data_IF_426653021554
#
_entry.id   IF_426653021554
#
_cell.length_a   1.000
_cell.length_b   1.000
_cell.length_c   1.000
_cell.angle_alpha   90.00
_cell.angle_beta   90.00
_cell.angle_gamma   90.00
#
_symmetry.space_group_name_H-M   'P 1'
#
loop_
_entity.id
_entity.type
_entity.pdbx_description
1 polymer ?
#
# COMPACT_ATOMS: atom_id res chain seq x y z
N UNK A 1 -36.80 -6.70 -9.21
CA UNK A 1 -35.88 -7.76 -8.15
C UNK A 1 -34.59 -7.78 -9.35
N UNK A 2 -33.49 -6.71 -9.16
CA UNK A 2 -32.62 -7.21 -10.32
C UNK A 2 -31.15 -8.06 -9.27
N UNK A 3 -31.34 -9.17 -9.68
CA UNK A 3 -29.86 -10.45 -9.52
C UNK A 3 -28.83 -9.53 -9.92
N UNK A 4 -28.30 -8.85 -9.27
CA UNK A 4 -26.91 -8.84 -9.79
C UNK A 4 -26.07 -9.58 -8.97
N UNK A 5 -25.33 -10.47 -10.12
CA UNK A 5 -25.14 -11.36 -10.22
C UNK A 5 -23.06 -11.17 -9.10
N UNK A 6 -23.41 -9.91 -8.69
CA UNK A 6 -21.88 -9.86 -8.13
C UNK A 6 -22.51 -9.44 -6.63
N UNK A 7 -21.70 -10.19 -5.71
CA UNK A 7 -21.95 -9.95 -4.27
C UNK A 7 -20.84 -8.64 -4.29
N UNK A 8 -20.44 -7.65 -3.71
CA UNK A 8 -20.13 -7.02 -3.45
C UNK A 8 -18.80 -7.74 -2.66
N UNK A 9 -17.40 -7.30 -2.83
CA UNK A 9 -16.50 -7.84 -2.45
C UNK A 9 -16.23 -7.77 -0.97
N UNK A 10 -16.34 -8.58 0.07
CA UNK A 10 -16.06 -8.19 1.52
C UNK A 10 -14.34 -8.00 1.59
N UNK A 11 -13.13 -8.63 0.73
CA UNK A 11 -12.60 -7.84 0.56
C UNK A 11 -11.26 -7.23 -0.43
N UNK A 12 -10.66 -6.54 -0.46
CA UNK A 12 -9.51 -6.02 -1.55
C UNK A 12 -8.47 -5.98 -0.74
N UNK A 13 -7.30 -6.19 -2.48
CA UNK A 13 -5.76 -6.14 -1.63
C UNK A 13 -5.24 -4.49 -2.49
N UNK A 14 -4.92 -3.60 -1.40
CA UNK A 14 -4.65 -2.26 -1.82
C UNK A 14 -2.88 -2.05 -2.48
N UNK A 15 -2.63 -2.21 -3.75
CA UNK A 15 -1.23 -1.82 -3.79
C UNK A 15 -0.58 -0.55 -4.00
N UNK A 16 -0.08 -0.55 -3.10
CA UNK A 16 0.84 0.75 -2.88
C UNK A 16 2.39 1.29 -2.90
N UNK A 17 2.84 2.66 -2.96
CA UNK A 17 4.10 2.80 -2.43
C UNK A 17 3.75 3.94 -1.94
N UNK A 18 4.65 4.22 -0.89
CA UNK A 18 4.68 5.27 -0.15
C UNK A 18 4.68 6.38 -0.75
N UNK A 19 5.66 6.63 -1.47
CA UNK A 19 6.04 7.73 -2.21
C UNK A 19 5.10 8.79 -3.23
N UNK A 20 4.08 7.45 -3.42
CA UNK A 20 3.14 7.86 -4.03
C UNK A 20 2.14 8.97 -3.70
N UNK A 21 1.77 10.30 -3.94
CA UNK A 21 1.30 11.05 -2.91
C UNK A 21 -0.60 10.87 -3.73
N UNK A 22 -0.70 10.08 -4.81
CA UNK A 22 -1.95 9.81 -5.12
C UNK A 22 -2.46 8.42 -4.44
N UNK A 23 -1.60 7.53 -4.61
CA UNK A 23 -2.04 5.96 -3.54
C UNK A 23 -2.22 6.68 -2.23
N UNK A 24 -1.33 7.59 -1.77
CA UNK A 24 -1.64 8.30 -0.11
C UNK A 24 -3.11 8.59 0.04
N UNK A 25 -3.74 9.49 -1.11
CA UNK A 25 -5.04 10.12 -0.86
C UNK A 25 -5.81 9.09 -1.31
N UNK A 26 -5.99 8.25 -2.36
CA UNK A 26 -6.53 7.49 -2.20
C UNK A 26 -6.89 6.67 -1.19
N UNK A 27 -5.84 5.61 -0.49
CA UNK A 27 -5.84 5.07 1.02
C UNK A 27 -6.68 5.52 1.93
N UNK A 28 -6.92 7.18 1.75
CA UNK A 28 -7.55 7.65 2.71
C UNK A 28 -9.16 7.22 2.59
N UNK A 29 -9.75 7.36 1.39
CA UNK A 29 -10.75 7.14 1.10
C UNK A 29 -10.72 5.85 0.87
N UNK A 30 -10.15 4.58 1.30
CA UNK A 30 -10.45 3.43 1.14
C UNK A 30 -10.37 2.88 2.68
N UNK A 31 -9.94 3.77 3.74
CA UNK A 31 -9.71 3.73 5.19
C UNK A 31 -10.92 3.83 5.41
N UNK A 32 -11.94 5.30 4.94
CA UNK A 32 -13.27 5.48 5.24
C UNK A 32 -13.98 4.40 4.72
N UNK A 33 -14.17 3.87 3.74
CA UNK A 33 -14.97 2.81 2.92
C UNK A 33 -14.93 1.37 3.65
N UNK A 34 -13.58 0.91 4.24
CA UNK A 34 -13.57 -0.55 5.26
C UNK A 34 -14.38 0.27 6.22
N UNK A 35 -13.81 1.25 6.97
CA UNK A 35 -14.82 1.44 8.38
C UNK A 35 -16.17 1.52 8.04
N UNK A 36 -16.68 2.21 6.70
CA UNK A 36 -18.55 1.86 7.01
C UNK A 36 -19.02 0.68 6.37
N UNK A 37 -18.30 0.02 5.46
CA UNK A 37 -18.86 -0.96 4.86
C UNK A 37 -18.06 -2.84 5.56
N UNK A 38 -16.93 -2.53 6.47
CA UNK A 38 -16.45 -3.59 7.19
C UNK A 38 -15.99 -4.56 6.32
N UNK A 39 -15.37 -3.86 5.11
CA UNK A 39 -14.06 -4.40 4.41
C UNK A 39 -13.14 -4.71 4.77
N UNK A 40 -12.55 -5.51 4.38
CA UNK A 40 -10.95 -6.03 4.57
C UNK A 40 -10.21 -5.72 3.78
N UNK A 41 -8.98 -4.97 4.22
CA UNK A 41 -8.17 -4.15 3.33
C UNK A 41 -7.00 -4.62 3.26
N UNK A 42 -6.15 -5.25 2.70
CA UNK A 42 -5.03 -5.82 2.74
C UNK A 42 -4.27 -5.01 1.88
N UNK A 43 -2.97 -4.55 2.94
CA UNK A 43 -2.18 -3.69 1.98
C UNK A 43 -1.01 -4.24 1.38
N UNK A 44 -0.95 -3.44 0.19
CA UNK A 44 0.48 -4.80 -0.79
C UNK A 44 1.22 -3.39 -1.11
N UNK A 45 2.47 -4.02 -1.16
CA UNK A 45 3.23 -3.39 -1.41
C UNK A 45 3.97 -3.46 -3.22
N UNK A 46 3.84 -2.20 -3.83
CA UNK A 46 4.32 -2.09 -5.05
C UNK A 46 5.35 -0.60 -4.87
N UNK A 47 6.73 -1.03 -6.30
CA UNK A 47 7.59 -0.45 -6.16
C UNK A 47 7.72 0.77 -7.24
N UNK A 48 7.13 2.33 -7.05
CA UNK A 48 7.63 2.53 -8.11
C UNK A 48 9.04 3.05 -8.63
N UNK A 49 9.68 2.82 -7.72
CA UNK A 49 11.53 2.88 -8.25
C UNK A 49 11.83 2.25 -8.98
N UNK A 50 11.25 0.50 -8.69
CA UNK A 50 11.61 -0.68 -9.65
C UNK A 50 10.78 -0.20 -11.34
N UNK A 51 9.28 0.08 -11.54
CA UNK A 51 8.68 0.26 -12.37
C UNK A 51 9.45 1.46 -13.28
N UNK A 52 9.79 2.62 -12.90
CA UNK A 52 11.08 3.60 -13.41
C UNK A 52 11.78 3.34 -13.40
N UNK A 53 12.79 2.23 -13.10
CA UNK A 53 14.10 2.18 -12.91
C UNK A 53 14.61 2.16 -14.49
N UNK A 54 15.61 3.12 -14.59
CA UNK A 54 16.58 3.30 -15.96
C UNK A 54 17.02 1.66 -16.08
N UNK A 55 17.40 1.43 -17.40
CA UNK A 55 18.12 0.04 -17.89
C UNK A 55 19.31 -0.09 -17.44
N UNK A 56 19.54 -0.69 -16.95
CA UNK A 56 21.54 -0.79 -16.95
C UNK A 56 21.50 -0.04 -14.98
N UNK A 57 20.74 0.15 -14.55
CA UNK A 57 21.06 1.41 -13.05
C UNK A 57 20.50 -0.54 -12.40
N UNK A 58 20.51 -0.24 -11.18
CA UNK A 58 20.60 -0.97 -9.79
C UNK A 58 18.96 -1.11 -9.47
N UNK A 59 18.64 -2.62 -9.40
CA UNK A 59 16.98 -2.61 -8.60
C UNK A 59 17.28 -1.86 -7.55
N UNK A 60 16.03 -1.51 -6.76
CA UNK A 60 16.09 -1.03 -5.57
C UNK A 60 16.47 -2.02 -4.22
N UNK A 61 16.13 -3.61 -4.46
CA UNK A 61 17.06 -4.54 -3.57
C UNK A 61 18.07 -4.96 -3.56
N UNK A 62 18.98 -4.13 -4.37
CA UNK A 62 20.49 -4.35 -4.84
C UNK A 62 21.01 -2.88 -4.50
N UNK A 63 20.69 -1.85 -3.76
CA UNK A 63 20.91 -0.62 -2.94
C UNK A 63 21.19 -1.09 -1.77
N UNK A 64 22.21 -0.24 -1.32
CA UNK A 64 22.25 -0.03 0.27
C UNK A 64 21.29 0.49 0.42
N UNK A 65 20.43 1.78 0.09
CA UNK A 65 19.84 2.84 0.28
C UNK A 65 18.59 2.64 -0.62
N UNK A 66 17.44 2.94 -0.50
CA UNK A 66 16.55 3.28 -1.48
C UNK A 66 15.20 3.87 -0.84
N UNK A 67 14.69 4.96 -1.73
CA UNK A 67 14.01 5.73 -1.07
C UNK A 67 12.28 5.60 -0.65
N UNK A 68 11.56 4.69 -1.69
CA UNK A 68 10.14 3.89 -1.71
C UNK A 68 10.99 2.53 -0.45
N UNK A 69 11.28 1.95 -1.43
CA UNK A 69 11.94 0.75 -1.03
C UNK A 69 12.39 0.31 0.23
N UNK A 70 12.74 1.11 1.35
CA UNK A 70 13.46 1.24 2.22
C UNK A 70 12.18 1.22 3.35
N UNK A 71 10.73 2.34 3.08
CA UNK A 71 9.86 2.43 3.93
C UNK A 71 9.05 0.89 3.87
N UNK A 72 9.01 0.75 2.98
CA UNK A 72 7.88 -0.61 2.63
C UNK A 72 8.66 -1.65 3.06
N UNK A 73 10.09 -1.93 3.18
CA UNK A 73 10.80 -2.78 4.26
C UNK A 73 10.59 -2.96 5.56
N UNK A 74 10.75 -1.70 6.09
CA UNK A 74 9.79 -1.46 7.34
C UNK A 74 8.48 -2.41 7.41
N UNK A 75 7.83 -1.50 6.78
CA UNK A 75 6.03 -2.52 6.50
C UNK A 75 5.82 -3.85 6.56
N UNK A 76 7.12 -4.10 5.72
CA UNK A 76 7.57 -5.77 5.43
C UNK A 76 7.32 -6.25 7.00
N UNK A 77 8.47 -6.22 7.86
CA UNK A 77 8.63 -6.24 8.87
C UNK A 77 7.52 -6.19 10.24
N UNK A 78 6.89 -4.83 9.71
CA UNK A 78 5.56 -4.47 10.63
C UNK A 78 4.35 -5.68 10.44
N UNK A 79 4.22 -5.76 9.27
CA UNK A 79 3.39 -6.82 8.51
C UNK A 79 3.67 -7.93 8.91
N UNK A 80 4.61 -8.57 9.46
CA UNK A 80 4.67 -10.31 9.43
C UNK A 80 4.66 -10.31 11.48
N UNK A 81 4.51 -8.72 11.99
CA UNK A 81 4.26 -9.02 13.60
C UNK A 81 2.79 -9.02 13.33
N UNK A 82 2.17 -7.83 12.91
CA UNK A 82 0.58 -7.75 12.55
C UNK A 82 0.37 -7.17 11.27
N UNK A 83 -0.57 -7.64 10.51
CA UNK A 83 -0.97 -6.48 9.34
C UNK A 83 -1.48 -5.16 9.48
N UNK A 84 -2.23 -5.20 10.83
CA UNK A 84 -2.85 -3.88 11.00
C UNK A 84 -1.40 -2.65 11.47
N UNK A 85 -0.27 -3.17 11.45
CA UNK A 85 1.14 -2.24 11.63
C UNK A 85 1.28 -1.67 10.70
N UNK A 86 1.31 -2.77 9.28
CA UNK A 86 1.82 -1.85 8.58
C UNK A 86 0.45 -1.04 7.80
N UNK A 87 -1.15 -1.20 8.36
CA UNK A 87 -1.28 -0.04 7.76
C UNK A 87 -1.43 1.00 8.16
N UNK A 88 -0.74 1.24 9.54
CA UNK A 88 -1.01 2.20 10.74
C UNK A 88 0.61 2.72 10.33
N UNK A 89 1.97 2.39 9.55
CA UNK A 89 2.70 2.42 9.28
C UNK A 89 2.91 3.19 7.84
N UNK A 90 1.75 2.90 7.02
CA UNK A 90 1.40 3.49 5.85
C UNK A 90 1.17 4.65 6.05
N UNK A 91 -0.31 4.84 6.26
CA UNK A 91 -0.94 6.19 7.14
C UNK A 91 0.36 7.08 7.66
N UNK A 92 0.96 6.70 8.70
CA UNK A 92 2.15 7.55 9.55
C UNK A 92 3.01 8.05 8.89
N UNK A 93 3.50 7.15 8.21
CA UNK A 93 4.80 7.40 6.64
C UNK A 93 4.31 8.38 5.84
N UNK A 94 3.15 8.25 5.45
CA UNK A 94 2.44 8.88 4.24
C UNK A 94 2.05 10.54 4.89
N UNK A 95 1.45 10.31 5.91
CA UNK A 95 1.24 11.81 6.33
C UNK A 95 2.50 12.40 6.38
N UNK A 96 3.52 11.71 7.26
CA UNK A 96 4.98 12.42 7.59
C UNK A 96 5.35 12.94 5.95
N UNK A 97 5.16 12.57 4.85
CA UNK A 97 5.57 12.83 3.72
C UNK A 97 5.18 13.57 3.06
N UNK A 98 3.74 13.27 2.52
CA UNK A 98 2.53 14.50 1.86
C UNK A 98 1.84 15.06 2.32
N UNK A 99 1.79 15.34 4.33
CA UNK A 99 1.58 16.51 4.88
C UNK A 99 2.72 17.32 5.26
N UNK A 100 3.04 16.41 6.13
CA UNK A 100 4.07 17.45 6.98
C UNK A 100 5.16 17.58 6.72
N UNK A 101 5.70 17.64 5.38
CA UNK A 101 7.12 17.87 4.65
C UNK A 101 8.47 16.98 5.45
N UNK A 102 7.63 16.23 6.21
CA UNK A 102 9.25 14.99 6.59
C UNK A 102 9.88 13.77 5.37
N UNK A 103 10.81 13.71 6.24
CA UNK A 103 11.47 12.46 4.98
C UNK A 103 11.65 11.42 5.80
N UNK A 104 10.10 10.37 5.82
CA UNK A 104 10.42 9.09 6.78
C UNK A 104 11.29 8.06 5.82
N UNK A 105 12.01 8.22 4.67
CA UNK A 105 13.13 7.66 4.15
C UNK A 105 14.31 7.30 4.65
N UNK A 106 14.50 8.64 5.59
CA UNK A 106 15.86 8.70 6.58
C UNK A 106 15.39 8.21 7.37
N UNK A 107 16.32 6.94 8.24
CA UNK A 107 16.11 6.52 9.01
C UNK A 107 16.12 6.97 10.56
N UNK A 108 16.62 8.36 10.72
CA UNK A 108 16.20 8.81 11.81
C UNK A 108 14.87 9.53 12.18
N UNK A 109 14.76 9.96 10.90
CA UNK A 109 12.95 10.30 11.07
C UNK A 109 11.95 8.99 11.32
N UNK A 110 12.22 7.86 10.54
CA UNK A 110 11.84 6.58 10.54
C UNK A 110 11.55 6.02 11.56
N UNK A 111 12.67 6.59 12.84
CA UNK A 111 12.44 5.95 14.37
C UNK A 111 11.53 6.91 14.91
N UNK A 112 11.87 7.69 15.01
CA UNK A 112 10.65 9.07 15.49
C UNK A 112 9.24 8.27 15.12
N UNK A 113 9.19 8.30 13.66
CA UNK A 113 7.73 7.67 13.56
C UNK A 113 7.13 6.75 14.27
N UNK A 114 8.42 5.71 14.30
CA UNK A 114 7.78 4.28 14.86
C UNK A 114 7.53 4.52 16.80
N UNK A 115 8.32 5.62 17.12
CA UNK A 115 8.39 5.77 18.50
C UNK A 115 7.15 6.77 19.03
N UNK A 116 7.05 7.40 17.74
CA UNK A 116 4.80 8.64 18.02
C UNK A 116 4.08 7.33 18.08
N UNK A 117 4.34 6.13 17.18
CA UNK A 117 3.15 4.64 17.01
C UNK A 117 3.57 3.89 18.21
N UNK A 118 4.37 4.09 19.43
CA UNK A 118 3.85 3.76 20.38
C UNK A 118 5.40 2.38 20.35
N UNK A 119 5.75 2.14 19.03
CA UNK A 119 6.47 1.03 18.69
C UNK A 119 8.22 1.52 18.97
N UNK A 120 8.77 0.04 19.29
CA UNK A 120 10.48 -0.24 19.22
C UNK A 120 11.02 0.53 18.07
N UNK A 121 11.78 2.02 18.21
CA UNK A 121 12.74 2.39 16.81
C UNK A 121 13.83 1.24 16.56
N UNK A 122 14.21 1.07 17.27
CA UNK A 122 15.10 0.16 16.95
C UNK A 122 14.26 -0.91 15.47
N UNK A 123 13.13 -1.16 14.86
CA UNK A 123 12.41 -1.82 14.68
C UNK A 123 13.19 -1.42 12.50
N UNK A 124 13.02 -0.27 12.72
CA UNK A 124 13.67 -0.09 11.61
C UNK A 124 15.18 -0.38 10.87
N UNK A 125 16.17 -0.68 12.31
CA UNK A 125 17.13 -1.18 11.69
C UNK A 125 17.24 -2.86 11.89
N UNK A 126 16.23 -3.28 12.04
CA UNK A 126 16.11 -4.76 12.28
C UNK A 126 15.50 -5.09 10.93
N UNK A 127 14.67 -4.30 10.18
CA UNK A 127 14.17 -4.39 8.50
C UNK A 127 15.06 -3.89 8.24
N UNK A 128 15.62 -3.14 8.49
CA UNK A 128 16.62 -2.82 6.95
C UNK A 128 18.14 -3.86 7.32
N UNK A 129 18.55 -4.80 8.36
CA UNK A 129 19.55 -5.46 8.20
C UNK A 129 18.80 -7.02 7.87
N UNK A 130 17.75 -6.86 7.90
CA UNK A 130 16.68 -8.40 7.55
C UNK A 130 16.90 -8.35 5.73
N UNK A 131 17.49 -9.29 5.29
CA UNK A 131 17.62 -9.57 3.99
C UNK A 131 16.31 -9.81 2.90
N UNK A 132 15.48 -10.58 4.35
CA UNK A 132 14.28 -11.44 4.10
C UNK A 132 12.69 -10.39 3.26
N UNK A 133 13.00 -8.99 4.18
CA UNK A 133 11.82 -7.92 3.85
C UNK A 133 12.14 -7.59 2.68
N UNK A 134 13.40 -7.84 1.77
CA UNK A 134 13.18 -7.44 -0.16
C UNK A 134 12.62 -8.43 -0.63
N UNK A 135 12.28 -9.78 -0.11
CA UNK A 135 11.76 -10.63 -0.42
C UNK A 135 10.15 -10.76 -0.87
N UNK A 136 9.43 -10.02 0.54
CA UNK A 136 8.31 -9.36 0.88
C UNK A 136 7.77 -8.54 0.15
N UNK A 137 8.91 -7.53 -0.29
CA UNK A 137 8.26 -6.50 -0.69
C UNK A 137 8.37 -6.47 -2.64
N UNK A 138 8.98 -7.67 -2.83
CA UNK A 138 9.33 -7.86 -4.43
C UNK A 138 8.06 -9.10 -4.60
N UNK A 139 7.64 -9.88 -3.73
CA UNK A 139 6.81 -10.73 -3.56
C UNK A 139 5.09 -9.92 -4.37
N UNK A 140 5.12 -9.26 -3.54
CA UNK A 140 3.82 -8.38 -3.68
C UNK A 140 3.80 -7.55 -4.78
N UNK A 141 4.91 -7.00 -4.94
CA UNK A 141 5.04 -5.96 -6.24
C UNK A 141 4.59 -6.97 -7.89
N UNK A 142 5.78 -8.21 -8.11
CA UNK A 142 5.93 -8.99 -8.94
C UNK A 142 4.42 -10.05 -8.93
N UNK A 143 3.70 -10.05 -8.04
CA UNK A 143 2.46 -10.75 -8.38
C UNK A 143 1.61 -9.62 -9.10
N UNK A 144 1.56 -8.43 -8.55
CA UNK A 144 0.63 -7.07 -9.14
C UNK A 144 1.06 -7.25 -10.96
N UNK A 145 2.28 -7.25 -11.04
CA UNK A 145 2.79 -7.21 -12.14
C UNK A 145 2.80 -7.90 -12.76
N UNK A 146 2.79 -9.07 -12.72
CA UNK A 146 2.28 -10.56 -12.86
C UNK A 146 0.79 -10.65 -13.80
N UNK A 147 0.07 -10.06 -13.00
CA UNK A 147 -1.50 -9.77 -13.49
C UNK A 147 -1.54 -8.39 -14.58
N UNK A 148 -0.41 -7.75 -14.63
CA UNK A 148 -0.07 -6.45 -15.71
C UNK A 148 -0.78 -5.28 -14.80
N UNK A 149 -0.40 -5.38 -13.81
CA UNK A 149 -0.41 -3.97 -13.17
C UNK A 149 0.82 -3.16 -13.37
N UNK A 150 0.61 -2.07 -13.93
CA UNK A 150 1.96 -0.92 -14.03
C UNK A 150 2.15 0.39 -12.84
N UNK A 151 0.98 0.25 -12.23
CA UNK A 151 1.17 1.28 -11.42
C UNK A 151 0.54 1.60 -10.17
N UNK A 152 0.18 2.71 -9.32
CA UNK A 152 -0.39 2.58 -7.81
C UNK A 152 -1.37 3.92 -8.01
N UNK A 153 -2.33 3.99 -7.06
CA UNK A 153 -2.92 2.83 -6.60
C UNK A 153 -3.60 1.97 -7.57
N UNK A 154 -3.49 0.53 -6.76
CA UNK A 154 -4.19 -0.28 -7.83
C UNK A 154 -4.77 -1.71 -6.85
N UNK A 155 -6.14 -1.69 -7.24
CA UNK A 155 -7.03 -2.68 -6.40
C UNK A 155 -7.07 -3.74 -7.24
N UNK A 156 -7.27 -5.08 -6.32
CA UNK A 156 -6.93 -6.14 -6.70
C UNK A 156 -8.30 -6.64 -5.52
N UNK A 157 -9.08 -7.26 -6.45
CA UNK A 157 -10.04 -8.33 -5.66
C UNK A 157 -10.16 -9.16 -5.54
N UNK A 158 -9.91 -10.22 -4.93
CA UNK A 158 -9.51 -11.99 -5.06
C UNK A 158 -10.89 -12.39 -5.55
N UNK A 159 -11.05 -13.39 -6.58
CA UNK A 159 -11.83 -14.10 -6.61
C UNK A 159 -12.11 -15.27 -5.96
N UNK A 160 -13.33 -15.65 -6.17
CA UNK A 160 -12.92 -16.91 -5.42
C UNK A 160 -12.03 -18.51 -5.77
N UNK A 161 -11.90 -18.25 -6.87
CA UNK A 161 -10.19 -19.04 -7.16
C UNK A 161 -9.13 -17.90 -7.45
N UNK A 162 -7.69 -18.20 -7.05
CA UNK A 162 -6.76 -17.35 -7.04
C UNK A 162 -6.54 -16.58 -8.58
N UNK A 163 -6.65 -17.39 -9.83
CA UNK A 163 -6.92 -17.18 -10.89
C UNK A 163 -8.24 -15.69 -11.44
N UNK A 164 -8.60 -16.07 -10.92
CA UNK A 164 -10.19 -14.93 -11.20
C UNK A 164 -10.07 -13.81 -10.52
N UNK A 165 -8.74 -13.12 -10.74
CA UNK A 165 -8.54 -11.76 -9.71
C UNK A 165 -9.01 -10.57 -10.60
N UNK A 166 -10.18 -9.90 -9.86
CA UNK A 166 -10.38 -8.62 -10.89
C UNK A 166 -9.38 -7.44 -10.05
N UNK A 167 -8.56 -6.55 -11.07
CA UNK A 167 -7.52 -5.71 -10.88
C UNK A 167 -8.51 -4.08 -12.17
N UNK A 168 -7.97 -3.02 -10.91
CA UNK A 168 -7.92 -1.97 -11.60
C UNK A 168 -7.33 -1.16 -11.22
N UNK A 169 -6.81 -0.29 -11.90
CA UNK A 169 -5.65 1.02 -11.61
C UNK A 169 -6.72 2.30 -11.12
N UNK A 170 -6.24 2.51 -10.55
CA UNK A 170 -7.51 3.97 -9.86
C UNK A 170 -8.41 3.89 -8.47
N UNK A 171 -8.95 3.82 -8.06
CA UNK A 171 -9.51 5.75 -8.53
C UNK A 171 -8.10 5.95 -8.18
N UNK A 172 -7.91 7.57 -9.20
CA UNK A 172 -6.74 8.41 -8.69
C UNK A 172 -7.27 9.50 -7.97
N UNK A 173 -7.14 10.22 -6.51
CA UNK A 173 -7.99 10.72 -6.13
C UNK A 173 -7.31 12.12 -5.52
N UNK A 174 -7.48 13.26 -5.96
CA UNK A 174 -6.76 14.56 -5.19
C UNK A 174 -7.29 14.83 -3.99
N UNK A 175 -8.97 14.58 -4.02
CA UNK A 175 -9.34 14.75 -2.61
C UNK A 175 -10.51 13.59 -2.34
N UNK A 176 -9.82 12.75 -1.52
CA UNK A 176 -11.01 11.79 -1.15
C UNK A 176 -12.37 12.21 -0.63
N UNK A 177 -13.45 11.87 -1.40
CA UNK A 177 -14.32 11.82 -0.63
C UNK A 177 -15.06 11.18 0.70
N UNK A 178 -15.80 10.96 1.68
CA UNK A 178 -15.83 11.08 3.06
C UNK A 178 -17.83 10.46 2.93
N UNK A 179 -17.91 9.79 3.86
CA UNK A 179 -19.46 9.70 4.34
C UNK A 179 -19.96 9.21 2.91
N UNK A 180 -21.77 8.92 2.46
CA UNK A 180 -22.10 8.50 1.13
C UNK A 180 -21.13 9.10 -0.10
N UNK A 181 -20.74 9.85 -0.24
CA UNK A 181 -19.80 10.19 -1.38
C UNK A 181 -18.75 9.04 -1.71
N UNK A 182 -17.87 8.48 -0.71
CA UNK A 182 -17.27 7.85 -0.04
C UNK A 182 -17.71 6.40 -0.87
N UNK A 183 -19.05 6.02 -0.18
CA UNK A 183 -19.65 4.71 -0.53
C UNK A 183 -20.29 4.69 -2.00
N UNK A 184 -20.84 5.86 -2.24
CA UNK A 184 -21.47 5.96 -4.33
C UNK A 184 -19.85 5.57 -4.39
N UNK A 185 -18.62 5.99 -4.79
CA UNK A 185 -17.48 5.95 -5.17
C UNK A 185 -16.91 4.35 -5.45
N UNK A 186 -17.30 4.00 -3.98
CA UNK A 186 -16.81 2.47 -3.97
C UNK A 186 -17.91 1.24 -4.63
N UNK A 187 -19.00 1.96 -4.56
CA UNK A 187 -20.54 1.14 -5.79
C UNK A 187 -19.75 1.68 -6.72
N UNK A 188 -19.09 2.43 -7.59
CA UNK A 188 -19.32 3.04 -8.80
C UNK A 188 -18.02 2.28 -9.23
N UNK A 189 -16.99 1.56 -8.47
CA UNK A 189 -15.57 0.88 -8.42
C UNK A 189 -15.82 -0.48 -8.47
N UNK A 190 -16.65 -0.95 -8.06
CA UNK A 190 -17.05 -2.31 -7.67
C UNK A 190 -17.93 -2.92 -8.76
N UNK A 191 -18.85 -2.28 -9.38
CA UNK A 191 -19.90 -2.60 -10.38
C UNK A 191 -19.57 -2.39 -11.76
N UNK A 192 -17.97 -2.23 -11.49
CA UNK A 192 -17.30 -2.08 -12.95
C UNK A 192 -16.93 -3.64 -13.54
#
# INVERSE_FOLDING_TARGET
MSDSPFEAPNRVDFHFDVICPWAYQTSLWMREVAERRGLEVDWRFFSLEEVNRVEGKKHPWEREWSYGWSMMRIGALLKRHDPALNDAWYLRSGTALHVEGRQPHRAEVARDLLSEMGLDPGLVDEALADPTTHDDVRADHERVISMGGWGVPTLVFPGADEDVSRKIFGPVLIHPPTGDAADRLWDLVVGW
#
